data_IF_768506313606
#
_entry.id   IF_768506313606
#
_cell.length_a   1.000
_cell.length_b   1.000
_cell.length_c   1.000
_cell.angle_alpha   90.00
_cell.angle_beta   90.00
_cell.angle_gamma   90.00
#
_symmetry.space_group_name_H-M   'P 1'
#
loop_
_entity.id
_entity.type
_entity.pdbx_description
1 polymer ?
#
# COMPACT_ATOMS: atom_id res chain seq x y z
N UNK A 1 37.52 41.61 103.40
CA UNK A 1 36.92 43.41 103.11
C UNK A 1 38.22 44.37 103.43
N UNK A 2 38.39 44.94 102.34
CA UNK A 2 38.31 44.98 101.01
C UNK A 2 39.04 44.69 99.77
N UNK A 3 38.76 44.07 98.59
CA UNK A 3 37.70 44.56 97.59
C UNK A 3 38.16 45.66 96.83
N UNK A 4 38.66 46.16 95.24
CA UNK A 4 38.63 45.61 94.42
C UNK A 4 38.87 46.60 93.58
N UNK A 5 39.70 46.40 92.50
CA UNK A 5 39.91 46.85 90.94
C UNK A 5 40.39 48.07 90.66
N UNK A 6 41.29 48.23 89.93
CA UNK A 6 41.47 48.68 88.69
C UNK A 6 42.43 49.36 87.60
N UNK A 7 42.85 48.63 86.86
CA UNK A 7 43.18 49.50 85.53
C UNK A 7 43.99 48.07 84.18
N UNK A 8 42.55 48.08 83.52
CA UNK A 8 43.15 47.35 82.40
C UNK A 8 43.51 48.56 81.74
N UNK A 9 44.62 48.41 81.05
CA UNK A 9 45.05 48.91 79.66
C UNK A 9 44.68 48.57 78.62
N UNK A 10 43.48 49.27 78.11
CA UNK A 10 42.48 49.37 76.80
C UNK A 10 43.64 50.20 76.20
N UNK A 11 44.60 49.08 75.07
CA UNK A 11 45.28 49.83 74.00
C UNK A 11 44.04 49.52 72.88
N UNK A 12 43.26 50.86 72.56
CA UNK A 12 42.29 50.70 71.62
C UNK A 12 42.63 50.10 70.10
N UNK A 13 42.36 49.47 69.92
CA UNK A 13 42.00 48.89 68.14
C UNK A 13 41.35 49.93 67.57
N UNK A 14 41.88 50.50 66.79
CA UNK A 14 42.05 51.95 65.85
C UNK A 14 41.14 51.21 64.79
N UNK A 15 39.48 51.25 65.26
CA UNK A 15 38.66 50.95 63.79
C UNK A 15 38.47 52.40 63.52
N UNK A 16 38.89 52.01 62.60
CA UNK A 16 38.45 53.45 60.69
C UNK A 16 37.38 53.31 60.65
N UNK A 17 36.27 54.30 61.03
CA UNK A 17 34.73 54.05 60.72
C UNK A 17 34.53 54.43 59.56
N UNK A 18 34.09 53.35 58.53
CA UNK A 18 33.72 53.77 56.96
C UNK A 18 32.50 55.07 57.02
N UNK A 19 32.91 54.97 55.71
CA UNK A 19 31.90 56.21 55.59
C UNK A 19 30.72 55.63 55.10
N UNK A 20 29.51 56.38 55.44
CA UNK A 20 27.51 55.33 55.65
C UNK A 20 27.50 55.33 53.92
N UNK A 21 27.90 55.36 52.99
CA UNK A 21 27.96 55.76 51.71
C UNK A 21 28.69 54.39 50.90
N UNK A 22 29.80 54.87 51.43
CA UNK A 22 30.27 53.09 51.28
C UNK A 22 29.75 52.09 52.03
N UNK A 23 29.49 52.00 52.99
CA UNK A 23 28.81 51.06 54.09
C UNK A 23 27.13 50.65 53.13
N UNK A 24 26.63 51.45 52.57
CA UNK A 24 25.69 51.52 51.35
C UNK A 24 25.61 50.76 50.09
N UNK A 25 26.84 51.12 49.81
CA UNK A 25 27.54 50.35 48.20
C UNK A 25 27.35 49.24 48.72
N UNK A 26 28.32 48.71 49.96
CA UNK A 26 28.60 47.27 50.24
C UNK A 26 27.67 46.65 50.60
N UNK A 27 26.46 47.00 51.30
CA UNK A 27 25.14 46.01 51.01
C UNK A 27 24.96 45.96 50.42
N UNK A 28 23.98 46.89 49.21
CA UNK A 28 23.67 46.36 47.66
C UNK A 28 24.63 45.45 46.65
N UNK A 29 25.99 45.58 47.00
CA UNK A 29 26.95 44.72 46.52
C UNK A 29 26.91 43.10 46.99
N UNK A 30 26.35 43.36 48.06
CA UNK A 30 26.75 41.88 49.05
C UNK A 30 24.98 41.13 48.60
N UNK A 31 24.00 42.29 48.07
CA UNK A 31 22.69 41.89 47.48
C UNK A 31 22.93 40.86 46.39
N UNK A 32 23.29 41.87 45.66
CA UNK A 32 23.48 41.78 43.81
C UNK A 32 24.53 40.40 44.08
N UNK A 33 25.70 39.84 44.64
CA UNK A 33 26.49 38.67 44.89
C UNK A 33 25.72 37.80 45.28
N UNK A 34 24.76 37.74 46.18
CA UNK A 34 23.98 36.49 46.68
C UNK A 34 22.50 36.08 45.94
N UNK A 35 22.65 37.11 44.71
CA UNK A 35 22.01 35.83 43.59
C UNK A 35 22.13 35.50 42.67
N UNK A 36 21.47 34.59 42.38
CA UNK A 36 21.56 33.18 41.69
C UNK A 36 22.72 33.52 40.77
N UNK A 37 23.28 32.44 40.06
CA UNK A 37 24.77 32.89 38.75
C UNK A 37 24.41 33.69 37.45
N UNK A 38 22.43 33.15 36.73
CA UNK A 38 22.69 33.92 36.08
C UNK A 38 22.06 35.35 36.22
N UNK A 39 21.13 35.55 36.96
CA UNK A 39 20.82 37.00 37.46
C UNK A 39 22.21 37.98 37.72
N UNK A 40 23.27 37.27 38.30
CA UNK A 40 23.98 37.78 38.72
C UNK A 40 25.31 38.10 37.70
N UNK A 41 25.22 37.74 36.61
CA UNK A 41 25.86 37.97 35.14
C UNK A 41 25.18 38.73 34.60
N UNK A 42 23.78 38.91 34.52
CA UNK A 42 23.01 40.16 34.18
C UNK A 42 23.02 41.37 34.97
N UNK A 43 23.53 41.44 36.15
CA UNK A 43 23.73 42.72 36.65
C UNK A 43 25.59 43.35 36.94
N UNK A 44 25.94 42.08 36.18
CA UNK A 44 27.38 42.20 36.29
C UNK A 44 28.02 43.66 36.20
N UNK A 45 27.27 44.63 35.32
CA UNK A 45 27.94 46.20 34.96
C UNK A 45 27.61 47.13 36.41
N UNK A 46 26.42 46.55 36.93
CA UNK A 46 25.70 47.50 37.47
C UNK A 46 26.63 46.88 39.02
N UNK A 47 27.45 46.12 39.37
CA UNK A 47 28.05 45.05 40.71
C UNK A 47 29.55 46.61 40.02
N UNK A 48 30.09 45.97 38.58
CA UNK A 48 31.71 46.60 38.71
C UNK A 48 31.52 48.08 38.72
N UNK A 49 29.86 49.11 38.41
CA UNK A 49 29.82 50.59 38.94
C UNK A 49 30.13 50.27 40.27
N UNK A 50 28.96 49.80 41.01
CA UNK A 50 29.43 50.11 42.52
C UNK A 50 30.43 49.55 43.34
N UNK A 51 31.49 48.68 42.61
CA UNK A 51 32.54 48.54 43.21
C UNK A 51 33.74 49.58 43.04
N UNK A 52 33.60 50.09 41.93
CA UNK A 52 34.32 51.73 40.83
C UNK A 52 34.43 52.99 42.16
N UNK A 53 33.06 52.90 42.68
CA UNK A 53 32.31 53.97 43.77
C UNK A 53 32.80 53.84 45.29
N UNK A 54 33.46 52.83 45.40
CA UNK A 54 33.91 52.74 46.87
C UNK A 54 35.06 53.35 46.85
N UNK A 55 35.45 54.68 47.34
CA UNK A 55 36.52 55.17 47.54
C UNK A 55 37.46 54.46 48.68
N UNK A 56 39.34 55.07 48.44
CA UNK A 56 40.17 54.65 48.84
C UNK A 56 40.20 54.37 50.57
N UNK A 57 39.23 54.29 51.18
CA UNK A 57 38.59 54.36 52.93
C UNK A 57 38.31 53.10 53.28
N UNK A 58 38.42 51.84 52.71
CA UNK A 58 38.17 50.56 53.07
C UNK A 58 38.96 49.81 53.94
N UNK A 59 39.07 49.00 54.81
CA UNK A 59 40.12 48.25 55.12
C UNK A 59 41.34 47.47 54.71
N UNK A 60 42.17 47.56 54.40
CA UNK A 60 42.78 46.86 53.36
C UNK A 60 42.62 44.98 53.31
N UNK A 61 42.02 44.66 54.30
CA UNK A 61 41.84 43.00 54.34
C UNK A 61 39.80 43.47 53.54
N UNK A 62 39.09 44.42 53.34
CA UNK A 62 38.20 44.15 52.30
C UNK A 62 38.74 44.62 51.05
N UNK A 63 39.11 45.36 50.90
CA UNK A 63 39.88 45.56 49.66
C UNK A 63 40.75 44.42 49.06
N UNK A 64 41.04 43.77 49.51
CA UNK A 64 41.82 42.57 48.96
C UNK A 64 40.79 41.73 48.66
N UNK A 65 39.39 41.12 49.39
CA UNK A 65 38.70 40.52 49.23
C UNK A 65 37.74 41.19 47.81
N UNK A 66 37.68 42.23 47.55
CA UNK A 66 36.78 43.23 46.72
C UNK A 66 37.89 43.43 45.57
N UNK A 67 39.17 42.98 45.41
CA UNK A 67 39.81 43.42 43.80
C UNK A 67 39.32 41.71 43.42
N UNK A 68 39.34 40.78 44.31
CA UNK A 68 38.94 39.29 43.50
C UNK A 68 37.97 39.33 42.75
N UNK A 69 36.76 40.03 43.00
CA UNK A 69 35.41 41.05 42.70
C UNK A 69 35.78 41.60 40.97
N UNK A 70 36.61 42.13 40.77
CA UNK A 70 37.04 42.76 39.60
C UNK A 70 37.60 42.06 38.59
N UNK A 71 37.74 40.79 38.77
CA UNK A 71 37.88 39.64 37.84
C UNK A 71 36.59 38.58 37.44
N UNK A 72 35.39 39.51 37.90
CA UNK A 72 34.27 38.41 37.72
C UNK A 72 33.74 38.36 36.61
N UNK A 73 34.08 39.85 35.49
CA UNK A 73 33.57 39.46 33.74
C UNK A 73 34.42 38.49 33.47
N UNK A 74 35.70 38.02 33.30
CA UNK A 74 36.20 36.85 32.47
C UNK A 74 34.95 35.86 33.13
N UNK A 75 34.80 35.67 34.24
CA UNK A 75 34.05 34.06 34.58
C UNK A 75 32.78 34.36 34.14
N UNK A 76 31.90 35.96 34.16
CA UNK A 76 30.44 36.28 33.60
C UNK A 76 30.39 35.50 31.80
N UNK A 77 31.27 35.99 30.88
CA UNK A 77 31.73 35.39 29.97
C UNK A 77 31.49 34.19 29.82
N UNK A 78 32.25 33.08 30.56
CA UNK A 78 32.14 31.72 30.66
C UNK A 78 30.70 31.32 31.05
N UNK A 79 30.13 31.94 32.39
CA UNK A 79 29.07 31.26 33.02
C UNK A 79 27.89 31.52 31.55
N UNK A 80 28.03 33.09 30.88
CA UNK A 80 26.93 32.74 29.95
C UNK A 80 27.03 31.75 29.14
N UNK A 81 28.68 31.73 28.31
CA UNK A 81 29.01 30.53 27.32
C UNK A 81 28.22 28.80 27.80
N UNK A 82 28.46 28.62 28.79
CA UNK A 82 28.30 27.33 30.06
C UNK A 82 26.69 27.32 29.56
N UNK A 83 26.04 27.96 30.49
CA UNK A 83 24.34 28.60 30.41
C UNK A 83 23.92 27.97 29.00
N UNK A 84 24.55 28.79 27.80
CA UNK A 84 23.98 28.61 26.83
C UNK A 84 24.38 27.12 26.08
N UNK A 85 25.11 26.62 26.64
CA UNK A 85 25.56 25.25 26.22
C UNK A 85 24.57 24.28 27.06
N UNK A 86 24.56 24.40 28.06
CA UNK A 86 23.34 23.36 29.33
C UNK A 86 22.18 23.56 28.19
N UNK A 87 21.46 24.54 27.87
CA UNK A 87 20.33 24.94 26.84
C UNK A 87 20.20 24.17 26.21
N UNK A 88 21.48 24.49 24.94
CA UNK A 88 21.34 23.73 23.89
C UNK A 88 21.58 22.39 24.14
N UNK A 89 22.05 21.86 24.47
CA UNK A 89 22.66 20.16 25.11
C UNK A 89 21.46 19.80 25.05
N UNK A 90 20.47 20.07 26.08
CA UNK A 90 18.80 19.80 26.54
C UNK A 90 18.35 19.78 25.27
N UNK A 91 18.18 20.84 24.50
CA UNK A 91 16.88 20.96 22.90
C UNK A 91 17.48 19.42 22.18
N UNK A 92 18.99 19.70 22.00
CA UNK A 92 19.71 18.34 21.15
C UNK A 92 18.89 17.23 21.34
N UNK A 93 19.47 16.78 23.20
CA UNK A 93 18.75 15.62 23.55
C UNK A 93 17.22 15.41 23.51
N UNK A 94 16.60 16.22 23.82
CA UNK A 94 14.82 16.06 23.25
C UNK A 94 14.67 15.69 22.19
N UNK A 95 15.83 16.57 20.70
CA UNK A 95 15.33 16.54 19.06
C UNK A 95 15.54 14.75 19.13
N UNK A 96 16.53 14.57 19.68
CA UNK A 96 17.46 12.93 19.56
C UNK A 96 16.39 12.32 19.65
N UNK A 97 15.97 12.31 20.93
CA UNK A 97 15.17 11.42 21.88
C UNK A 97 13.94 10.86 20.85
N UNK A 98 13.10 12.14 20.05
CA UNK A 98 11.73 12.11 19.56
C UNK A 98 12.50 11.62 18.00
N UNK A 99 13.33 11.47 17.59
CA UNK A 99 13.92 11.58 16.43
C UNK A 99 13.82 9.53 16.21
N UNK A 100 14.52 9.44 17.51
CA UNK A 100 14.94 8.01 17.69
C UNK A 100 13.57 7.11 18.23
N UNK A 101 12.89 7.67 18.25
CA UNK A 101 11.29 7.21 18.88
C UNK A 101 10.90 7.39 17.27
N UNK A 102 10.67 8.29 16.72
CA UNK A 102 9.76 8.41 15.41
C UNK A 102 10.99 6.99 14.28
N UNK A 103 11.84 7.38 14.73
CA UNK A 103 12.68 6.42 13.76
C UNK A 103 12.06 4.66 13.94
N UNK A 104 12.25 4.70 15.49
CA UNK A 104 11.11 2.92 15.54
C UNK A 104 9.82 3.16 15.57
N UNK A 105 8.82 3.43 15.39
CA UNK A 105 7.82 3.97 15.37
C UNK A 105 7.53 3.58 13.68
N UNK A 106 8.58 4.24 12.41
CA UNK A 106 8.38 3.78 11.36
C UNK A 106 8.90 2.62 10.78
N UNK A 107 10.15 2.22 11.43
CA UNK A 107 10.52 0.69 11.44
C UNK A 107 9.24 -0.21 11.82
N UNK A 108 8.81 -0.28 12.66
CA UNK A 108 7.22 -1.13 13.00
C UNK A 108 6.14 -1.14 11.78
N UNK A 109 5.79 0.22 11.88
CA UNK A 109 4.90 0.06 10.50
C UNK A 109 5.49 -0.34 9.06
N UNK A 110 6.83 -1.02 9.16
CA UNK A 110 7.47 -0.89 7.62
C UNK A 110 7.13 -2.66 7.94
N UNK A 111 7.37 -2.78 9.46
CA UNK A 111 7.05 -4.21 9.53
C UNK A 111 5.71 -4.93 9.49
N UNK A 112 4.97 -4.24 9.48
CA UNK A 112 3.47 -4.84 9.76
C UNK A 112 3.00 -4.28 8.30
N UNK A 113 3.56 -3.41 6.95
CA UNK A 113 2.84 -3.23 6.25
C UNK A 113 3.81 -4.39 5.36
N UNK A 114 5.23 -5.38 5.46
CA UNK A 114 5.38 -6.12 4.70
C UNK A 114 5.06 -7.58 5.76
N UNK A 115 4.31 -7.69 6.47
CA UNK A 115 3.24 -9.02 7.18
C UNK A 115 2.69 -8.67 6.53
N UNK A 116 1.62 -7.77 5.96
CA UNK A 116 0.09 -7.21 5.51
C UNK A 116 0.23 -7.77 4.12
N UNK A 117 1.42 -7.32 2.93
CA UNK A 117 1.66 -7.88 1.77
C UNK A 117 2.14 -9.44 1.65
N UNK A 118 2.44 -9.97 2.60
CA UNK A 118 3.19 -11.58 2.94
C UNK A 118 1.61 -12.05 2.89
N UNK A 119 1.01 -12.05 3.36
CA UNK A 119 -0.19 -12.34 3.27
C UNK A 119 -1.68 -11.79 2.24
N UNK A 120 -1.34 -10.72 1.90
CA UNK A 120 -2.67 -10.51 0.70
C UNK A 120 -1.89 -10.78 -0.20
N UNK A 121 -0.92 -11.16 -0.75
CA UNK A 121 -0.48 -11.80 -2.04
C UNK A 121 -1.07 -13.20 -2.73
N UNK A 122 -0.45 -14.31 -1.33
CA UNK A 122 -0.93 -14.94 -1.84
C UNK A 122 -2.75 -15.16 -1.85
N UNK A 123 -3.39 -14.44 -0.74
CA UNK A 123 -4.65 -14.66 -0.82
C UNK A 123 -5.23 -14.17 -2.15
N UNK A 124 -4.57 -13.15 -2.86
CA UNK A 124 -5.13 -11.88 -4.27
C UNK A 124 -4.69 -13.24 -5.32
N UNK A 125 -3.84 -14.32 -5.29
CA UNK A 125 -3.13 -14.94 -6.27
C UNK A 125 -4.22 -16.54 -6.41
N UNK A 126 -4.90 -17.03 -5.01
CA UNK A 126 -5.84 -17.60 -5.03
C UNK A 126 -6.93 -17.05 -5.30
N UNK A 127 -7.47 -16.04 -5.26
CA UNK A 127 -8.71 -14.91 -5.94
C UNK A 127 -8.85 -15.38 -7.17
N UNK A 128 -7.35 -14.82 -7.33
CA UNK A 128 -7.80 -14.75 -9.39
C UNK A 128 -7.79 -16.34 -9.94
N UNK A 129 -6.69 -17.30 -9.07
CA UNK A 129 -7.10 -18.72 -9.75
C UNK A 129 -8.73 -19.38 -9.59
N UNK A 130 -9.28 -18.81 -8.57
CA UNK A 130 -10.81 -19.28 -8.19
C UNK A 130 -11.40 -18.35 -9.38
N UNK A 131 -11.90 -17.29 -9.76
CA UNK A 131 -12.18 -16.67 -10.60
C UNK A 131 -12.03 -16.86 -12.14
N UNK A 132 -10.46 -17.99 -12.61
CA UNK A 132 -10.45 -18.00 -13.67
C UNK A 132 -11.20 -19.68 -13.65
N UNK A 133 -11.35 -20.37 -12.91
CA UNK A 133 -11.93 -21.66 -12.15
C UNK A 133 -13.38 -21.72 -12.85
N UNK A 134 -14.02 -20.46 -12.11
CA UNK A 134 -15.42 -20.36 -12.56
C UNK A 134 -15.44 -20.00 -13.81
N UNK A 135 -15.05 -19.24 -14.51
CA UNK A 135 -14.90 -19.01 -15.80
C UNK A 135 -14.81 -20.47 -16.46
N UNK A 136 -13.92 -21.16 -16.41
CA UNK A 136 -14.08 -22.16 -17.13
C UNK A 136 -14.61 -23.28 -16.95
N UNK A 137 -15.63 -23.51 -15.78
CA UNK A 137 -16.86 -24.12 -15.36
C UNK A 137 -17.70 -23.68 -16.17
N UNK A 138 -18.44 -22.40 -16.12
CA UNK A 138 -19.33 -21.84 -16.72
C UNK A 138 -19.29 -21.83 -18.68
N UNK A 139 -18.34 -21.78 -19.05
CA UNK A 139 -17.81 -22.81 -20.48
C UNK A 139 -18.18 -24.19 -20.81
N UNK A 140 -17.58 -24.59 -19.73
CA UNK A 140 -17.94 -26.26 -19.35
C UNK A 140 -19.19 -26.41 -19.38
N UNK A 141 -20.11 -25.96 -18.72
CA UNK A 141 -21.47 -25.66 -18.55
C UNK A 141 -22.62 -25.35 -20.00
N UNK A 142 -22.17 -24.14 -20.76
CA UNK A 142 -22.48 -24.13 -22.01
C UNK A 142 -22.15 -25.26 -23.13
N UNK A 143 -21.18 -26.16 -22.73
CA UNK A 143 -20.74 -27.03 -23.85
C UNK A 143 -21.62 -28.09 -23.84
N UNK A 144 -21.71 -28.55 -22.01
CA UNK A 144 -22.81 -29.56 -21.88
C UNK A 144 -24.14 -29.49 -22.07
N UNK A 145 -25.01 -28.08 -21.77
CA UNK A 145 -25.89 -28.05 -22.27
C UNK A 145 -26.11 -28.00 -24.58
N UNK A 146 -25.64 -27.70 -24.53
CA UNK A 146 -25.60 -27.73 -26.17
C UNK A 146 -25.21 -29.16 -26.82
N UNK A 147 -24.61 -29.86 -25.94
CA UNK A 147 -24.05 -31.31 -26.02
C UNK A 147 -26.31 -32.21 -25.84
N UNK A 148 -27.02 -31.77 -25.25
CA UNK A 148 -27.72 -32.55 -24.83
C UNK A 148 -28.93 -31.64 -25.45
N UNK A 149 -29.27 -30.50 -26.04
CA UNK A 149 -29.85 -29.98 -26.52
C UNK A 149 -29.32 -31.12 -28.05
N UNK A 150 -28.33 -31.04 -28.94
CA UNK A 150 -28.49 -32.41 -29.51
C UNK A 150 -28.48 -33.18 -29.30
N UNK A 151 -28.30 -33.47 -28.46
CA UNK A 151 -28.74 -35.28 -28.31
C UNK A 151 -30.49 -35.44 -28.42
N UNK A 152 -30.69 -34.22 -27.36
CA UNK A 152 -32.38 -34.23 -27.18
C UNK A 152 -33.26 -34.43 -28.96
N UNK A 153 -32.30 -33.57 -30.16
CA UNK A 153 -32.82 -33.39 -31.58
C UNK A 153 -33.17 -34.76 -32.18
N UNK A 154 -31.70 -35.94 -31.97
CA UNK A 154 -31.26 -36.60 -32.34
C UNK A 154 -32.33 -37.88 -32.92
N UNK A 155 -32.98 -38.25 -31.87
CA UNK A 155 -33.97 -39.26 -31.76
C UNK A 155 -35.78 -38.43 -33.15
N UNK A 156 -35.31 -37.36 -32.93
CA UNK A 156 -36.43 -36.59 -34.00
C UNK A 156 -35.90 -36.39 -35.77
N UNK A 157 -34.41 -36.22 -35.70
CA UNK A 157 -33.53 -36.71 -37.36
C UNK A 157 -33.79 -38.14 -37.63
N UNK A 158 -33.21 -39.04 -36.26
CA UNK A 158 -33.50 -40.83 -36.60
C UNK A 158 -34.76 -40.88 -37.43
N UNK A 159 -36.02 -40.28 -36.65
CA UNK A 159 -37.21 -40.92 -36.96
C UNK A 159 -37.56 -40.59 -38.12
N UNK A 160 -37.30 -39.36 -38.67
CA UNK A 160 -37.39 -38.72 -40.32
C UNK A 160 -36.76 -39.33 -41.17
N UNK A 161 -35.71 -39.66 -40.78
CA UNK A 161 -34.70 -40.74 -41.79
C UNK A 161 -35.23 -41.78 -42.27
N UNK A 162 -35.61 -42.72 -40.76
CA UNK A 162 -36.50 -44.44 -41.01
C UNK A 162 -37.32 -43.68 -41.49
N UNK A 163 -38.42 -42.87 -41.61
CA UNK A 163 -39.55 -43.46 -42.29
C UNK A 163 -39.39 -42.51 -44.19
N UNK A 164 -38.01 -41.97 -43.82
CA UNK A 164 -38.05 -41.75 -45.48
C UNK A 164 -37.44 -43.37 -45.98
N UNK A 165 -36.47 -43.91 -45.44
CA UNK A 165 -36.09 -44.88 -46.02
C UNK A 165 -37.73 -45.83 -46.25
N UNK A 166 -38.59 -46.05 -45.58
CA UNK A 166 -39.61 -46.92 -45.50
C UNK A 166 -40.29 -46.49 -46.71
N UNK A 167 -40.78 -45.21 -46.84
CA UNK A 167 -41.30 -44.53 -48.09
C UNK A 167 -40.41 -44.96 -49.45
N UNK A 168 -38.99 -45.18 -49.36
CA UNK A 168 -38.20 -45.64 -50.57
C UNK A 168 -38.34 -47.27 -51.43
N UNK A 169 -38.63 -47.75 -49.45
CA UNK A 169 -38.34 -48.74 -49.67
C UNK A 169 -39.60 -49.47 -50.92
N UNK A 170 -41.01 -48.62 -49.94
CA UNK A 170 -42.01 -49.06 -50.60
C UNK A 170 -42.43 -48.62 -52.21
N UNK A 171 -41.37 -47.93 -52.56
CA UNK A 171 -41.32 -46.98 -53.79
C UNK A 171 -40.81 -48.29 -54.69
N UNK A 172 -39.57 -48.63 -54.47
CA UNK A 172 -39.19 -50.15 -55.16
C UNK A 172 -39.77 -51.23 -55.37
N UNK A 173 -40.53 -51.32 -54.49
CA UNK A 173 -41.25 -52.33 -54.02
C UNK A 173 -42.27 -52.48 -55.40
N UNK A 174 -43.27 -50.96 -55.49
CA UNK A 174 -44.03 -50.96 -56.56
C UNK A 174 -43.24 -51.17 -58.07
N UNK A 175 -42.02 -50.25 -57.84
CA UNK A 175 -41.26 -50.52 -59.60
C UNK A 175 -40.51 -51.64 -59.52
N UNK A 176 -40.62 -52.32 -58.88
CA UNK A 176 -40.43 -54.28 -59.22
C UNK A 176 -41.69 -54.49 -59.11
N UNK A 177 -42.95 -54.42 -59.05
CA UNK A 177 -44.15 -55.44 -59.36
C UNK A 177 -44.87 -54.69 -60.75
N UNK A 178 -44.23 -53.66 -61.26
CA UNK A 178 -44.60 -52.96 -62.17
C UNK A 178 -44.15 -53.45 -63.47
N UNK A 179 -42.60 -53.20 -63.12
CA UNK A 179 -41.61 -54.20 -64.18
C UNK A 179 -41.95 -55.68 -64.42
N UNK A 180 -41.96 -56.51 -63.39
CA UNK A 180 -42.56 -57.65 -63.32
C UNK A 180 -43.92 -57.79 -64.06
N UNK A 181 -44.55 -57.29 -64.14
CA UNK A 181 -45.97 -57.03 -64.81
C UNK A 181 -45.70 -57.08 -66.63
N UNK A 182 -44.54 -55.84 -66.60
CA UNK A 182 -44.40 -55.37 -68.12
C UNK A 182 -43.45 -56.60 -68.62
N UNK A 183 -42.78 -57.19 -67.83
CA UNK A 183 -41.94 -58.58 -68.69
C UNK A 183 -42.73 -59.61 -68.58
N UNK A 184 -43.57 -59.87 -67.41
CA UNK A 184 -44.49 -61.04 -67.90
C UNK A 184 -45.20 -60.85 -69.39
N UNK A 185 -45.77 -59.24 -69.57
CA UNK A 185 -46.76 -59.28 -70.98
C UNK A 185 -45.47 -59.77 -72.24
N UNK A 186 -44.27 -59.69 -71.78
CA UNK A 186 -43.11 -59.53 -73.53
C UNK A 186 -43.41 -60.33 -74.11
N UNK A 187 -43.79 -61.69 -74.05
CA UNK A 187 -44.18 -62.73 -75.42
C UNK A 187 -45.14 -62.35 -75.68
N UNK A 188 -46.39 -62.03 -74.87
CA UNK A 188 -47.90 -61.59 -75.84
C UNK A 188 -47.31 -60.36 -76.93
N UNK A 189 -46.63 -59.32 -76.23
CA UNK A 189 -46.71 -58.04 -76.59
C UNK A 189 -45.62 -58.34 -78.24
N UNK A 190 -44.88 -59.08 -78.22
CA UNK A 190 -43.84 -59.64 -79.05
C UNK A 190 -44.98 -60.59 -80.46
N UNK A 191 -46.07 -61.71 -79.86
CA UNK A 191 -46.62 -62.28 -80.77
C UNK A 191 -47.73 -61.02 -81.32
N UNK A 192 -48.57 -59.94 -80.68
CA UNK A 192 -48.97 -59.18 -81.24
C UNK A 192 -48.20 -58.36 -82.62
N UNK A 193 -47.08 -58.04 -82.25
CA UNK A 193 -45.84 -57.39 -83.01
C UNK A 193 -45.58 -58.25 -84.36
N UNK A 194 -45.86 -59.34 -84.40
CA UNK A 194 -45.41 -60.67 -85.26
C UNK A 194 -46.38 -60.77 -85.91
N UNK A 195 -47.72 -60.73 -85.21
CA UNK A 195 -48.56 -60.90 -86.04
C UNK A 195 -49.49 -59.86 -86.68
N UNK A 196 -49.26 -58.19 -86.28
CA UNK A 196 -49.21 -57.38 -87.56
C UNK A 196 -48.47 -57.20 -88.81
N UNK A 197 -47.21 -57.82 -87.96
CA UNK A 197 -45.57 -57.74 -89.33
C UNK A 197 -46.42 -59.10 -90.44
N UNK A 198 -46.74 -60.10 -90.10
CA UNK A 198 -47.34 -60.89 -90.93
C UNK A 198 -48.28 -60.91 -91.99
N UNK A 199 -49.77 -59.97 -91.04
CA UNK A 199 -50.74 -59.26 -91.93
C UNK A 199 -50.05 -58.13 -92.87
N UNK A 200 -49.25 -57.44 -92.33
CA UNK A 200 -49.10 -56.88 -93.34
C UNK A 200 -48.22 -56.75 -94.38
N UNK A 201 -47.39 -58.31 -94.23
CA UNK A 201 -46.74 -58.32 -95.88
C UNK A 201 -47.26 -59.64 -96.19
N UNK A 202 -48.37 -60.13 -95.90
CA UNK A 202 -49.61 -60.98 -96.74
C UNK A 202 -50.29 -59.91 -97.20
N UNK A 203 -50.67 -58.78 -97.00
CA UNK A 203 -51.41 -57.67 -97.65
C UNK A 203 -49.64 -57.11 -99.26
N UNK A 204 -48.60 -56.99 -98.40
CA UNK A 204 -48.17 -56.52 -99.89
C UNK A 204 -47.72 -57.40 -100.61
N UNK A 205 -48.19 -58.38 -100.30
CA UNK A 205 -47.45 -59.65 -101.51
C UNK A 205 -48.63 -59.85 -102.45
N UNK A 206 -50.10 -59.99 -101.76
CA UNK A 206 -51.14 -59.74 -102.42
C UNK A 206 -51.85 -58.51 -103.56
N UNK A 207 -51.01 -57.66 -103.25
CA UNK A 207 -50.69 -56.26 -103.67
C UNK A 207 -49.84 -56.37 -104.70
N UNK A 208 -48.87 -56.86 -104.67
CA UNK A 208 -47.34 -57.32 -105.37
C UNK A 208 -48.02 -58.38 -106.72
N UNK A 209 -48.51 -59.32 -106.35
CA UNK A 209 -48.90 -60.29 -107.15
C UNK A 209 -49.54 -60.48 -108.94
N UNK A 210 -50.58 -59.56 -109.27
CA UNK A 210 -51.10 -58.55 -109.92
C UNK A 210 -50.20 -58.27 -110.57
N UNK A 211 -49.47 -57.37 -109.95
CA UNK A 211 -48.15 -56.41 -110.52
C UNK A 211 -46.83 -57.58 -111.39
N UNK A 212 -46.72 -58.65 -111.20
CA UNK A 212 -45.95 -59.18 -111.27
C UNK A 212 -46.18 -60.33 -112.44
N UNK A 213 -47.25 -59.87 -113.32
CA UNK A 213 -47.51 -60.61 -115.14
C UNK A 213 -47.42 -59.17 -115.66
#
# INVERSE_FOLDING_TARGET
MEDYICQKGEEATSKQTLLVENQARLKDIAVLLNKDNNTLVQEADQIRDLLQLIDQDIPSILKASLESTTHLDDYFAMVRKVSKNISSRTTLQNDRTLKKQEAKELHSQIQNAKHSLSTLDPELKSMEEKSRLEAQLAQLNAKIQSHKDKMADLPNSIAIATAKIAYVIKEDQQFKSRLANIQGSKDEDQKVLDNVSRIRDEAIDAINQPLSE
#
